data_IF_672924876837
#
_entry.id   IF_672924876837
#
_cell.length_a   1.000
_cell.length_b   1.000
_cell.length_c   1.000
_cell.angle_alpha   90.00
_cell.angle_beta   90.00
_cell.angle_gamma   90.00
#
_symmetry.space_group_name_H-M   'P 1'
#
loop_
_entity.id
_entity.type
_entity.pdbx_description
1 polymer ?
#
# COMPACT_ATOMS: atom_id res chain seq x y z
N UNK A 1 -24.21 -40.75 -45.30
CA UNK A 1 -22.92 -39.93 -44.56
C UNK A 1 -22.87 -38.94 -43.65
N UNK A 2 -24.53 -38.73 -43.52
CA UNK A 2 -24.28 -37.71 -42.10
C UNK A 2 -23.63 -38.44 -40.78
N UNK A 3 -24.36 -39.57 -40.62
CA UNK A 3 -23.88 -40.13 -39.42
C UNK A 3 -22.39 -40.09 -39.02
N UNK A 4 -21.35 -40.81 -39.91
CA UNK A 4 -20.53 -40.55 -39.79
C UNK A 4 -19.81 -39.71 -39.23
N UNK A 5 -20.25 -38.51 -40.22
CA UNK A 5 -19.58 -37.71 -39.21
C UNK A 5 -19.66 -36.87 -37.88
N UNK A 6 -21.39 -36.99 -37.23
CA UNK A 6 -21.46 -37.07 -36.42
C UNK A 6 -20.82 -37.74 -34.97
N UNK A 7 -20.37 -38.81 -35.38
CA UNK A 7 -19.87 -40.00 -35.12
C UNK A 7 -18.05 -39.62 -34.46
N UNK A 8 -17.70 -38.92 -35.35
CA UNK A 8 -16.42 -38.62 -35.90
C UNK A 8 -16.38 -37.16 -35.02
N UNK A 9 -16.92 -36.36 -34.93
CA UNK A 9 -16.79 -35.05 -33.93
C UNK A 9 -17.61 -35.71 -32.62
N UNK A 10 -18.33 -36.42 -32.31
CA UNK A 10 -18.36 -36.79 -31.00
C UNK A 10 -17.45 -37.60 -30.22
N UNK A 11 -16.88 -38.28 -31.29
CA UNK A 11 -15.29 -39.31 -30.68
C UNK A 11 -14.16 -37.64 -30.48
N UNK A 12 -13.55 -36.88 -31.52
CA UNK A 12 -12.95 -35.89 -31.11
C UNK A 12 -13.38 -34.75 -30.10
N UNK A 13 -14.64 -34.60 -29.42
CA UNK A 13 -15.23 -33.56 -28.62
C UNK A 13 -14.47 -34.52 -26.96
N UNK A 14 -15.25 -35.75 -27.74
CA UNK A 14 -14.59 -36.81 -25.96
C UNK A 14 -13.13 -36.55 -25.44
N UNK A 15 -12.40 -37.04 -27.11
CA UNK A 15 -11.00 -37.03 -26.63
C UNK A 15 -10.52 -35.43 -26.45
N UNK A 16 -10.84 -34.73 -26.69
CA UNK A 16 -10.31 -33.51 -26.52
C UNK A 16 -10.86 -33.38 -24.97
N UNK A 17 -12.12 -33.42 -24.17
CA UNK A 17 -12.33 -32.99 -23.17
C UNK A 17 -11.58 -33.79 -22.33
N UNK A 18 -11.36 -35.36 -22.28
CA UNK A 18 -10.71 -36.32 -21.80
C UNK A 18 -9.11 -35.87 -21.59
N UNK A 19 -8.74 -35.56 -22.85
CA UNK A 19 -6.87 -34.83 -22.95
C UNK A 19 -6.74 -33.63 -21.55
N UNK A 20 -8.06 -32.86 -21.68
CA UNK A 20 -8.11 -31.64 -20.94
C UNK A 20 -8.09 -31.53 -19.47
N UNK A 21 -8.80 -32.78 -19.41
CA UNK A 21 -9.21 -33.44 -17.78
C UNK A 21 -7.92 -33.70 -17.11
N UNK A 22 -6.60 -34.85 -17.79
CA UNK A 22 -6.17 -35.38 -18.07
C UNK A 22 -4.63 -34.52 -17.66
N UNK A 23 -5.24 -33.75 -18.08
CA UNK A 23 -3.51 -32.32 -17.85
C UNK A 23 -4.13 -31.41 -16.68
N UNK A 24 -5.39 -31.24 -16.59
CA UNK A 24 -5.26 -30.64 -15.58
C UNK A 24 -5.32 -31.46 -13.93
N UNK A 25 -5.80 -32.70 -13.97
CA UNK A 25 -5.28 -33.54 -12.67
C UNK A 25 -3.23 -33.62 -12.34
N UNK A 26 -2.95 -33.56 -13.41
CA UNK A 26 -1.90 -33.59 -13.61
C UNK A 26 -0.79 -32.18 -12.86
N UNK A 27 -1.56 -31.00 -13.81
CA UNK A 27 -1.07 -30.00 -13.31
C UNK A 27 -1.40 -29.24 -11.64
N UNK A 28 -2.22 -29.97 -11.14
CA UNK A 28 -2.46 -29.95 -10.04
C UNK A 28 -1.60 -30.34 -8.69
N UNK A 29 -0.72 -31.18 -9.00
CA UNK A 29 0.50 -31.97 -7.79
C UNK A 29 1.21 -31.17 -8.21
N UNK A 30 1.61 -30.84 -9.58
CA UNK A 30 2.74 -30.37 -10.07
C UNK A 30 2.95 -29.00 -9.16
N UNK A 31 1.48 -28.09 -9.79
CA UNK A 31 1.65 -26.86 -8.71
C UNK A 31 1.41 -26.50 -7.30
N UNK A 32 0.84 -27.78 -6.83
CA UNK A 32 0.68 -28.02 -5.55
C UNK A 32 2.31 -28.14 -4.55
N UNK A 33 3.34 -29.06 -5.24
CA UNK A 33 4.79 -29.40 -5.08
C UNK A 33 5.47 -28.30 -4.91
N UNK A 34 5.20 -27.52 -6.26
CA UNK A 34 5.83 -26.64 -6.52
C UNK A 34 5.61 -25.53 -5.30
N UNK A 35 4.11 -25.39 -5.26
CA UNK A 35 4.10 -23.99 -4.05
C UNK A 35 5.03 -24.71 -2.90
N UNK A 36 4.50 -25.90 -2.70
CA UNK A 36 4.95 -26.40 -1.13
C UNK A 36 6.33 -26.40 -0.88
N UNK A 37 7.35 -27.00 -2.48
CA UNK A 37 8.40 -26.23 -2.39
C UNK A 37 8.88 -24.98 -1.94
N UNK A 38 8.59 -24.22 -2.70
CA UNK A 38 8.62 -22.67 -2.33
C UNK A 38 8.65 -21.92 -1.44
N UNK A 39 7.23 -22.49 -0.81
CA UNK A 39 6.86 -22.67 0.74
C UNK A 39 8.30 -22.70 1.80
N UNK A 40 8.82 -24.06 1.34
CA UNK A 40 10.03 -24.87 2.08
C UNK A 40 10.82 -24.07 1.82
N UNK A 41 11.57 -23.39 0.80
CA UNK A 41 12.90 -22.74 1.03
C UNK A 41 12.59 -21.30 1.13
N UNK A 42 11.52 -20.85 1.02
CA UNK A 42 11.04 -19.14 1.72
C UNK A 42 11.34 -19.34 2.77
N UNK A 43 11.34 -20.17 3.80
CA UNK A 43 11.48 -20.85 5.47
C UNK A 43 12.55 -20.88 5.59
N UNK A 44 13.65 -21.01 4.59
CA UNK A 44 14.88 -21.62 4.86
C UNK A 44 15.81 -20.73 5.37
N UNK A 45 15.31 -18.82 4.71
CA UNK A 45 16.09 -18.14 3.95
C UNK A 45 15.47 -16.75 4.65
N UNK A 46 16.32 -15.70 5.43
CA UNK A 46 16.24 -14.75 5.67
C UNK A 46 15.66 -13.76 4.83
N UNK A 47 16.54 -13.93 3.18
CA UNK A 47 16.65 -13.59 2.05
C UNK A 47 15.92 -14.05 1.51
N UNK A 48 14.93 -13.28 0.49
CA UNK A 48 14.35 -13.42 -0.43
C UNK A 48 15.17 -14.82 -2.01
N UNK A 49 14.85 -15.79 -1.89
CA UNK A 49 15.12 -16.52 -2.92
C UNK A 49 15.28 -15.74 -4.12
N UNK A 50 16.18 -15.36 -4.85
CA UNK A 50 15.81 -15.25 -6.28
C UNK A 50 15.55 -15.99 -7.43
N UNK A 51 14.22 -16.23 -8.21
CA UNK A 51 14.39 -17.38 -8.70
C UNK A 51 14.56 -16.78 -10.21
N UNK A 52 14.92 -17.72 -11.62
CA UNK A 52 15.29 -17.65 -12.70
C UNK A 52 14.41 -16.54 -13.54
N UNK A 53 12.63 -17.12 -13.31
CA UNK A 53 11.57 -16.24 -14.31
C UNK A 53 10.80 -15.46 -13.11
N UNK A 54 10.55 -15.75 -11.77
CA UNK A 54 9.64 -14.89 -10.96
C UNK A 54 10.39 -14.09 -10.14
N UNK A 55 11.55 -13.56 -9.82
CA UNK A 55 12.56 -13.30 -9.18
C UNK A 55 12.22 -13.65 -7.85
N UNK A 56 12.29 -13.17 -6.77
CA UNK A 56 12.24 -12.72 -5.42
C UNK A 56 10.34 -12.43 -5.10
N UNK A 57 9.79 -12.37 -6.05
CA UNK A 57 8.08 -12.23 -5.78
C UNK A 57 7.63 -13.73 -5.03
N UNK A 58 7.86 -14.69 -5.12
CA UNK A 58 7.28 -15.94 -4.52
C UNK A 58 7.47 -15.66 -2.94
N UNK A 59 8.37 -14.92 -2.31
CA UNK A 59 8.53 -14.88 -1.65
C UNK A 59 7.65 -13.88 -0.21
N UNK A 60 6.96 -12.89 -0.94
CA UNK A 60 6.89 -11.62 -0.82
C UNK A 60 4.97 -11.67 -0.06
N UNK A 61 4.05 -13.09 -0.42
CA UNK A 61 3.28 -13.41 0.43
C UNK A 61 3.18 -13.72 1.49
N UNK A 62 3.89 -14.77 1.93
CA UNK A 62 4.54 -15.73 3.22
C UNK A 62 5.06 -14.61 3.96
N UNK A 63 5.53 -13.08 3.64
CA UNK A 63 5.95 -12.25 5.30
C UNK A 63 4.67 -11.12 4.95
N UNK A 64 3.88 -11.11 4.12
CA UNK A 64 3.04 -9.71 4.00
C UNK A 64 2.14 -9.15 6.16
N UNK A 65 1.82 -10.22 6.40
CA UNK A 65 1.73 -9.55 7.66
C UNK A 65 2.75 -9.36 8.90
N UNK A 66 3.51 -9.57 8.50
CA UNK A 66 4.85 -9.16 8.91
C UNK A 66 6.28 -8.55 8.60
N UNK A 67 5.55 -7.82 7.87
CA UNK A 67 6.62 -7.52 6.43
C UNK A 67 7.61 -6.57 7.74
N UNK A 68 7.43 -5.73 8.36
CA UNK A 68 8.16 -4.98 9.15
C UNK A 68 9.07 -6.01 9.70
N UNK A 69 8.67 -6.80 10.61
CA UNK A 69 9.46 -7.50 11.17
C UNK A 69 10.71 -8.52 10.51
N UNK A 70 10.33 -8.66 9.17
CA UNK A 70 10.63 -9.49 8.52
C UNK A 70 12.04 -8.76 7.56
N UNK A 71 11.38 -7.65 6.94
CA UNK A 71 12.17 -6.34 6.75
C UNK A 71 13.47 -6.04 7.46
N UNK A 72 12.92 -5.96 8.74
CA UNK A 72 14.31 -5.61 9.66
C UNK A 72 15.50 -6.75 9.66
N UNK A 73 14.97 -8.28 9.53
CA UNK A 73 16.03 -9.20 9.52
C UNK A 73 16.60 -9.54 8.57
N UNK A 74 16.28 -9.11 7.20
CA UNK A 74 16.77 -8.94 5.92
C UNK A 74 17.88 -7.57 6.26
N UNK A 75 17.44 -6.41 6.44
CA UNK A 75 18.16 -5.48 6.38
C UNK A 75 19.35 -5.82 7.45
N UNK A 76 19.38 -6.61 7.97
CA UNK A 76 20.53 -6.67 9.16
C UNK A 76 21.14 -7.92 8.51
N UNK A 77 20.55 -8.78 7.84
CA UNK A 77 21.41 -9.93 6.91
C UNK A 77 22.24 -9.20 6.00
N UNK A 78 22.21 -8.01 5.15
CA UNK A 78 22.40 -7.60 3.95
C UNK A 78 22.82 -5.93 4.27
N UNK A 79 23.32 -6.07 5.76
CA UNK A 79 24.05 -4.68 5.79
C UNK A 79 23.41 -3.42 5.47
N UNK A 80 21.85 -3.12 6.00
CA UNK A 80 21.12 -2.25 5.72
C UNK A 80 20.86 -1.85 3.96
N UNK A 81 21.26 -2.25 2.99
CA UNK A 81 21.13 -2.39 2.28
C UNK A 81 19.82 -3.63 1.34
N UNK A 82 19.20 -3.65 0.71
CA UNK A 82 18.64 -4.91 -0.05
C UNK A 82 17.91 -4.85 -0.69
N UNK A 83 18.15 -5.25 -2.20
CA UNK A 83 17.94 -5.16 -4.06
C UNK A 83 16.86 -6.59 -4.43
N UNK A 84 15.68 -6.12 -4.14
CA UNK A 84 14.65 -7.01 -4.76
C UNK A 84 14.60 -7.29 -6.13
N UNK A 85 14.75 -8.50 -6.47
CA UNK A 85 14.74 -8.52 -7.78
C UNK A 85 13.30 -8.60 -8.58
N UNK A 86 12.93 -8.36 -9.05
CA UNK A 86 10.99 -8.91 -9.73
C UNK A 86 11.13 -9.92 -10.90
N UNK A 87 10.41 -10.18 -10.85
CA UNK A 87 10.02 -11.13 -12.34
C UNK A 87 10.68 -10.58 -13.63
N UNK A 88 11.32 -11.56 -14.35
CA UNK A 88 12.63 -10.71 -15.32
C UNK A 88 11.43 -9.88 -16.69
N UNK A 89 10.41 -10.13 -17.12
CA UNK A 89 9.35 -9.36 -17.79
C UNK A 89 8.68 -8.32 -17.02
N UNK A 90 8.79 -8.28 -15.69
CA UNK A 90 7.96 -7.05 -14.62
C UNK A 90 8.78 -6.17 -14.18
N UNK A 91 9.05 -5.09 -14.62
CA UNK A 91 9.87 -4.35 -14.33
C UNK A 91 9.80 -3.50 -12.65
N UNK A 92 10.06 -4.41 -11.98
CA UNK A 92 9.78 -4.82 -10.54
C UNK A 92 11.00 -4.55 -9.59
N UNK A 93 12.59 -4.07 -10.44
CA UNK A 93 13.52 -4.21 -9.22
C UNK A 93 13.51 -2.97 -8.48
N UNK A 94 13.60 -3.27 -7.07
CA UNK A 94 13.87 -2.27 -6.32
C UNK A 94 14.63 -2.46 -5.27
N UNK A 95 15.24 -1.27 -5.16
CA UNK A 95 16.61 -0.89 -3.71
C UNK A 95 15.63 -0.28 -2.54
N UNK A 96 15.58 -1.31 -1.07
CA UNK A 96 15.29 -0.92 -0.42
C UNK A 96 16.54 -0.49 0.64
N UNK A 97 16.70 0.84 1.43
CA UNK A 97 17.80 0.94 2.44
C UNK A 97 17.45 1.63 3.72
N UNK A 98 18.50 1.54 4.89
CA UNK A 98 18.23 1.64 5.88
C UNK A 98 19.37 2.19 6.50
N UNK A 99 20.74 2.58 5.51
CA UNK A 99 21.56 3.08 5.48
C UNK A 99 21.75 4.28 5.28
N UNK A 100 22.15 5.49 6.61
CA UNK A 100 22.07 6.26 6.83
C UNK A 100 22.78 7.23 5.22
N UNK A 101 23.94 6.97 5.03
CA UNK A 101 24.53 7.14 3.95
C UNK A 101 23.58 7.41 2.55
N UNK A 102 22.96 6.23 2.61
CA UNK A 102 22.39 6.17 1.61
C UNK A 102 21.16 6.85 1.41
N UNK A 103 20.62 7.01 2.50
CA UNK A 103 19.48 7.93 2.67
C UNK A 103 19.49 9.66 2.44
N UNK A 104 20.49 10.05 3.06
CA UNK A 104 21.12 11.32 3.07
C UNK A 104 21.78 11.49 1.46
N UNK A 105 21.90 10.63 0.64
CA UNK A 105 22.57 10.74 -0.71
C UNK A 105 21.18 10.91 -1.87
N UNK A 106 20.14 10.08 -1.24
CA UNK A 106 18.59 10.01 -1.80
C UNK A 106 18.02 11.65 -2.02
N UNK A 107 17.96 11.30 -0.60
CA UNK A 107 16.82 12.94 0.24
C UNK A 107 17.62 14.09 0.08
N UNK A 108 18.80 14.05 0.17
CA UNK A 108 19.67 15.54 0.71
C UNK A 108 20.39 15.75 -0.54
N UNK A 109 21.19 15.21 -0.96
CA UNK A 109 22.63 15.33 -1.82
C UNK A 109 22.38 15.19 -3.22
N UNK A 110 21.34 14.34 -3.51
CA UNK A 110 21.19 13.91 -5.11
C UNK A 110 19.99 14.11 -5.45
N UNK A 111 18.93 14.47 -4.20
CA UNK A 111 17.66 13.61 -4.89
C UNK A 111 16.83 14.46 -6.19
N UNK A 112 17.80 15.17 -6.91
CA UNK A 112 17.10 15.47 -8.38
C UNK A 112 17.20 14.73 -8.83
N UNK A 113 18.28 13.26 -8.25
CA UNK A 113 18.18 12.55 -9.67
C UNK A 113 17.37 11.37 -9.33
N UNK A 114 16.62 11.24 -8.54
CA UNK A 114 15.72 10.25 -7.84
C UNK A 114 14.26 10.94 -8.14
N UNK A 115 13.74 11.29 -9.00
CA UNK A 115 12.08 11.43 -8.97
C UNK A 115 11.07 10.22 -8.92
N UNK A 116 10.17 10.83 -8.39
CA UNK A 116 9.13 9.77 -8.35
C UNK A 116 8.46 9.30 -9.63
N UNK A 117 8.54 10.33 -10.47
CA UNK A 117 8.24 9.85 -11.85
C UNK A 117 6.80 9.37 -12.30
N UNK A 118 6.47 9.26 -13.37
CA UNK A 118 4.62 8.87 -13.82
C UNK A 118 4.50 7.94 -13.72
N UNK A 119 5.20 6.28 -13.17
CA UNK A 119 4.42 5.10 -12.61
C UNK A 119 3.99 5.48 -10.90
N UNK A 120 4.57 6.50 -10.60
CA UNK A 120 4.12 6.52 -8.67
C UNK A 120 2.95 7.95 -9.35
N UNK A 121 3.24 9.18 -9.87
CA UNK A 121 2.10 10.06 -10.38
C UNK A 121 0.62 9.26 -10.40
N UNK A 122 0.88 7.87 -11.52
CA UNK A 122 -0.76 7.56 -11.95
C UNK A 122 -0.93 6.34 -10.83
N UNK A 123 -0.33 5.63 -10.37
CA UNK A 123 -0.96 5.24 -9.04
C UNK A 123 -1.88 6.20 -7.94
N UNK A 124 -1.06 7.43 -7.77
CA UNK A 124 -1.90 8.31 -6.95
C UNK A 124 -2.38 9.45 -7.89
N UNK A 125 -2.89 9.49 -8.48
CA UNK A 125 -4.05 9.76 -9.27
C UNK A 125 -5.11 10.70 -8.97
N UNK A 126 -5.50 10.35 -7.50
CA UNK A 126 -6.24 11.21 -6.66
C UNK A 126 -5.52 12.52 -6.16
N UNK A 127 -4.54 12.52 -6.33
CA UNK A 127 -3.70 13.73 -5.80
C UNK A 127 -3.26 14.76 -6.71
N UNK A 128 -3.72 14.57 -8.10
CA UNK A 128 -3.68 15.35 -8.83
C UNK A 128 -2.40 15.57 -9.26
N UNK A 129 -1.86 17.47 -9.43
CA UNK A 129 -0.79 17.92 -9.40
C UNK A 129 -0.30 18.55 -7.80
N UNK A 130 -0.58 17.56 -7.18
CA UNK A 130 -0.34 18.05 -5.72
C UNK A 130 1.48 17.56 -5.23
N UNK A 131 1.85 18.03 -4.29
CA UNK A 131 3.19 17.45 -3.89
C UNK A 131 3.74 16.26 -3.47
N UNK A 132 2.56 15.58 -3.51
CA UNK A 132 2.86 14.11 -3.35
C UNK A 132 2.96 13.42 -4.86
N UNK A 133 2.33 13.99 -6.18
CA UNK A 133 2.99 13.47 -7.44
C UNK A 133 4.14 14.23 -8.18
N UNK A 134 4.06 15.45 -7.95
CA UNK A 134 5.17 16.23 -8.40
C UNK A 134 6.64 16.42 -7.93
N UNK A 135 7.34 16.44 -9.14
CA UNK A 135 9.29 16.65 -9.04
C UNK A 135 9.59 17.73 -9.39
N UNK A 136 11.06 17.79 -9.02
CA UNK A 136 11.45 19.16 -9.83
C UNK A 136 11.65 20.46 -9.29
N UNK A 137 11.03 21.57 -9.79
CA UNK A 137 10.90 22.72 -9.19
C UNK A 137 9.36 22.80 -9.13
N UNK A 138 8.60 22.11 -9.47
CA UNK A 138 7.15 22.59 -8.90
C UNK A 138 6.93 21.88 -7.37
N UNK A 139 7.75 20.95 -7.16
CA UNK A 139 7.80 20.18 -6.39
C UNK A 139 8.69 20.85 -4.80
N UNK A 140 9.76 21.94 -5.10
CA UNK A 140 10.76 22.80 -4.52
C UNK A 140 9.50 23.78 -4.52
N UNK A 141 9.00 24.46 -5.32
CA UNK A 141 7.66 26.11 -5.36
C UNK A 141 6.71 25.35 -3.96
N UNK A 142 6.27 23.77 -4.38
CA UNK A 142 4.99 23.69 -3.24
C UNK A 142 6.01 23.66 -2.16
N UNK A 143 6.39 23.03 -2.09
CA UNK A 143 7.40 22.58 -0.70
C UNK A 143 7.50 23.70 0.35
N UNK A 144 8.20 25.18 -0.73
CA UNK A 144 8.78 26.33 -0.07
C UNK A 144 7.15 27.17 0.62
N UNK A 145 6.10 26.98 -0.61
CA UNK A 145 5.08 27.62 -0.34
C UNK A 145 4.19 26.77 1.02
N UNK A 146 4.14 25.52 0.90
CA UNK A 146 3.36 24.89 2.62
C UNK A 146 4.89 24.73 3.86
N UNK A 147 5.85 25.10 3.10
CA UNK A 147 6.69 24.93 4.62
C UNK A 147 6.94 26.34 5.31
N UNK A 148 6.75 27.31 4.61
CA UNK A 148 6.18 28.77 4.87
C UNK A 148 5.15 28.97 5.67
N UNK A 149 4.23 28.60 4.97
CA UNK A 149 2.79 28.35 5.71
C UNK A 149 2.66 27.91 7.22
N UNK A 150 2.96 26.71 7.12
CA UNK A 150 3.15 25.70 8.07
C UNK A 150 4.01 26.48 9.57
N UNK A 151 5.03 26.85 8.99
CA UNK A 151 5.93 27.86 9.90
C UNK A 151 6.08 28.80 10.15
N UNK A 152 4.69 29.42 9.79
CA UNK A 152 4.11 31.01 10.20
C UNK A 152 3.32 30.86 11.53
N UNK A 153 3.65 32.13 12.25
CA UNK A 153 3.23 32.46 13.58
C UNK A 153 1.79 31.86 13.40
N UNK A 154 1.09 32.73 12.57
CA UNK A 154 -0.42 32.65 12.00
C UNK A 154 -0.67 31.43 12.47
N UNK A 155 -0.29 30.43 11.42
CA UNK A 155 -0.94 29.18 11.17
C UNK A 155 -0.49 28.04 12.33
N UNK A 156 0.65 28.00 13.20
CA UNK A 156 0.92 27.57 14.33
C UNK A 156 0.07 28.14 15.89
N UNK A 157 -0.30 29.52 15.51
CA UNK A 157 -1.93 29.80 16.87
C UNK A 157 -2.98 29.28 16.45
N UNK A 158 -3.30 29.31 15.11
CA UNK A 158 -4.84 28.66 14.67
C UNK A 158 -4.73 27.13 14.99
N UNK A 159 -3.19 26.42 14.63
CA UNK A 159 -3.26 25.05 14.66
C UNK A 159 -3.38 24.84 16.21
N UNK A 160 -2.99 25.73 17.21
CA UNK A 160 -3.02 25.14 18.57
C UNK A 160 -4.27 25.69 18.93
N UNK A 161 -4.40 26.53 18.82
CA UNK A 161 -6.32 26.80 18.79
C UNK A 161 -7.02 25.64 18.53
N UNK A 162 -7.37 25.38 17.44
CA UNK A 162 -8.17 24.36 16.39
C UNK A 162 -8.08 22.92 17.67
N UNK A 163 -6.93 22.74 17.73
CA UNK A 163 -6.21 21.36 18.58
C UNK A 163 -7.36 21.59 19.62
N UNK A 164 -6.54 22.72 20.52
CA UNK A 164 -7.07 22.59 22.04
C UNK A 164 -8.75 22.68 22.19
N UNK A 165 -9.63 23.53 21.00
CA UNK A 165 -10.75 23.74 20.92
C UNK A 165 -11.48 22.09 20.94
N UNK A 166 -10.76 21.41 19.58
CA UNK A 166 -11.43 20.01 19.62
C UNK A 166 -10.94 18.83 20.62
N UNK A 167 -10.08 19.23 21.57
CA UNK A 167 -9.87 18.36 22.63
C UNK A 167 -10.10 18.68 23.90
N UNK A 168 -10.74 19.99 24.46
CA UNK A 168 -11.80 20.83 24.96
C UNK A 168 -13.17 20.45 25.25
N UNK A 169 -14.07 20.87 23.92
CA UNK A 169 -14.96 20.35 23.57
C UNK A 169 -15.24 19.12 22.71
N UNK A 170 -14.66 18.53 22.09
CA UNK A 170 -14.98 17.26 21.62
C UNK A 170 -14.08 16.11 22.12
N UNK A 171 -12.75 15.88 22.35
CA UNK A 171 -12.13 14.57 22.89
C UNK A 171 -12.72 13.94 24.47
N UNK A 172 -12.76 15.07 25.11
CA UNK A 172 -12.82 15.20 26.65
C UNK A 172 -13.62 14.72 27.28
N UNK A 173 -15.31 15.59 26.04
CA UNK A 173 -16.89 15.25 26.90
C UNK A 173 -16.75 14.02 26.53
N UNK A 174 -16.28 13.77 25.42
CA UNK A 174 -16.85 12.31 24.84
C UNK A 174 -16.18 11.10 25.59
N UNK A 175 -14.65 11.49 25.76
CA UNK A 175 -13.91 10.08 26.99
C UNK A 175 -15.10 9.68 27.93
N UNK A 176 -15.40 11.38 29.11
CA UNK A 176 -16.34 11.78 30.26
C UNK A 176 -17.47 10.22 30.19
N UNK A 177 -17.92 10.99 28.87
CA UNK A 177 -19.53 9.96 28.77
C UNK A 177 -19.02 8.69 28.38
N UNK A 178 -18.06 7.80 27.62
CA UNK A 178 -17.48 6.79 28.03
C UNK A 178 -17.26 6.10 29.66
N UNK A 179 -16.37 6.92 30.13
CA UNK A 179 -16.53 6.61 31.37
C UNK A 179 -17.36 6.23 32.55
N UNK A 180 -18.61 7.43 32.66
CA UNK A 180 -19.73 7.20 33.21
C UNK A 180 -20.94 6.13 32.68
N UNK A 181 -20.56 5.68 31.64
CA UNK A 181 -21.39 4.50 30.97
C UNK A 181 -20.68 3.06 31.40
N UNK A 182 -19.49 3.04 31.46
CA UNK A 182 -18.46 2.22 31.82
C UNK A 182 -18.68 1.42 30.63
N UNK A 183 -18.79 2.10 29.36
CA UNK A 183 -18.34 1.19 27.74
C UNK A 183 -17.17 1.40 27.67
N UNK A 184 -16.62 0.05 27.06
CA UNK A 184 -15.34 -0.05 26.58
C UNK A 184 -15.29 0.76 25.06
N UNK A 185 -14.13 1.29 25.03
CA UNK A 185 -14.26 2.46 23.65
C UNK A 185 -12.72 1.75 23.09
N UNK A 186 -12.62 1.68 21.95
CA UNK A 186 -11.71 1.96 20.81
C UNK A 186 -10.72 3.35 20.77
N UNK A 187 -9.67 3.10 21.40
CA UNK A 187 -8.73 4.46 21.78
C UNK A 187 -8.50 4.60 19.87
N UNK A 188 -8.00 3.11 19.64
CA UNK A 188 -7.79 3.56 17.90
C UNK A 188 -8.62 4.36 17.09
N UNK A 189 -9.44 4.03 17.33
CA UNK A 189 -10.85 4.44 15.98
C UNK A 189 -11.07 5.85 16.60
N UNK A 190 -11.01 6.56 17.93
CA UNK A 190 -11.00 7.30 18.68
C UNK A 190 -10.09 8.69 18.24
N UNK A 191 -8.79 8.09 18.38
CA UNK A 191 -7.96 9.04 17.66
C UNK A 191 -7.37 9.11 16.23
N UNK A 192 -7.87 8.22 15.52
CA UNK A 192 -8.35 8.45 14.04
C UNK A 192 -9.08 9.49 13.40
N UNK A 193 -10.31 8.99 14.44
CA UNK A 193 -11.53 10.25 14.12
C UNK A 193 -11.11 11.45 14.95
N UNK A 194 -10.46 11.99 15.65
CA UNK A 194 -9.68 12.93 16.10
C UNK A 194 -8.81 13.15 15.00
N UNK A 195 -7.95 13.17 14.50
CA UNK A 195 -6.41 13.03 13.83
C UNK A 195 -7.42 13.60 12.32
N UNK A 196 -8.52 12.89 12.07
CA UNK A 196 -9.24 12.96 10.68
C UNK A 196 -10.11 14.58 11.17
N UNK A 197 -10.97 14.66 12.04
CA UNK A 197 -11.46 16.13 12.33
C UNK A 197 -10.23 17.52 12.53
N UNK A 198 -9.57 16.84 13.03
CA UNK A 198 -8.42 18.45 13.32
C UNK A 198 -7.50 18.40 11.77
N UNK A 199 -7.59 17.41 11.11
CA UNK A 199 -6.54 17.74 9.69
C UNK A 199 -7.49 18.59 8.70
N UNK A 200 -9.20 18.31 8.61
CA UNK A 200 -9.97 18.65 7.79
C UNK A 200 -10.32 20.25 8.39
N UNK A 201 -10.26 20.31 9.88
CA UNK A 201 -10.01 21.74 10.50
C UNK A 201 -8.93 22.46 9.75
N UNK A 202 -7.67 22.19 10.17
CA UNK A 202 -7.06 23.30 9.31
C UNK A 202 -6.34 23.26 8.18
N UNK A 203 -6.93 22.11 6.95
CA UNK A 203 -6.63 22.15 5.67
C UNK A 203 -8.22 22.79 4.78
N UNK A 204 -9.19 22.76 5.69
CA UNK A 204 -10.67 22.97 4.65
C UNK A 204 -11.33 23.88 5.27
N UNK A 205 -10.58 24.30 6.78
CA UNK A 205 -11.42 24.83 7.49
C UNK A 205 -12.87 24.69 8.46
N UNK A 206 -13.07 23.02 7.91
CA UNK A 206 -14.02 22.37 8.61
C UNK A 206 -14.01 21.35 9.20
N UNK A 207 -15.15 21.59 10.31
CA UNK A 207 -15.14 20.27 11.08
C UNK A 207 -16.41 19.31 10.71
N UNK A 208 -15.57 17.94 10.27
CA UNK A 208 -16.46 17.13 10.03
C UNK A 208 -17.11 16.37 11.09
N UNK A 209 -16.70 16.64 12.59
CA UNK A 209 -17.72 15.65 13.27
C UNK A 209 -17.82 14.45 13.48
N UNK A 210 -16.53 13.75 12.74
CA UNK A 210 -16.31 11.82 13.14
C UNK A 210 -16.03 11.65 14.41
N UNK A 211 -15.75 12.73 15.19
CA UNK A 211 -15.13 12.40 16.99
C UNK A 211 -16.65 13.20 17.43
N UNK A 212 -17.74 12.50 17.20
CA UNK A 212 -18.80 12.67 18.03
C UNK A 212 -19.44 11.60 18.34
N UNK A 213 -20.87 11.90 19.20
CA UNK A 213 -21.51 10.64 19.83
C UNK A 213 -21.99 10.12 19.28
N UNK A 214 -21.89 8.96 19.19
CA UNK A 214 -22.75 7.74 18.21
C UNK A 214 -21.68 7.30 16.60
N UNK A 215 -20.45 7.87 16.55
CA UNK A 215 -19.45 7.78 15.93
C UNK A 215 -19.92 7.44 14.41
N UNK A 216 -20.31 8.76 14.50
CA UNK A 216 -21.16 8.87 12.53
C UNK A 216 -20.16 8.49 11.71
N UNK A 217 -20.68 7.74 10.80
CA UNK A 217 -20.14 7.60 9.39
C UNK A 217 -20.26 9.11 8.66
N UNK A 218 -19.14 9.53 8.31
CA UNK A 218 -18.86 10.89 7.01
C UNK A 218 -18.38 10.25 5.87
N UNK A 219 -19.43 10.65 4.96
CA UNK A 219 -19.17 10.12 3.76
C UNK A 219 -17.92 10.77 2.69
N UNK A 220 -17.31 11.84 3.28
CA UNK A 220 -15.67 11.98 3.10
C UNK A 220 -14.86 11.23 3.64
N UNK A 221 -14.76 11.06 5.04
CA UNK A 221 -13.95 9.96 5.88
C UNK A 221 -14.09 8.20 5.20
N UNK A 222 -15.00 7.96 4.72
CA UNK A 222 -15.33 6.37 3.98
C UNK A 222 -14.76 6.74 2.48
N UNK A 223 -14.85 7.76 1.60
CA UNK A 223 -14.76 7.92 0.49
C UNK A 223 -12.46 8.06 0.49
N UNK A 224 -12.35 8.73 1.64
CA UNK A 224 -10.95 8.79 1.71
C UNK A 224 -10.01 7.51 2.09
N UNK A 225 -10.64 6.60 2.93
CA UNK A 225 -10.99 5.36 3.32
C UNK A 225 -10.52 4.63 2.19
N UNK A 226 -11.42 4.04 1.29
CA UNK A 226 -11.89 3.07 0.23
C UNK A 226 -10.55 3.96 -1.04
N UNK A 227 -10.52 5.45 -0.80
CA UNK A 227 -9.27 5.82 -1.73
C UNK A 227 -7.72 5.12 -1.54
N UNK A 228 -7.82 5.00 0.17
CA UNK A 228 -6.09 4.95 0.64
C UNK A 228 -6.33 3.09 0.03
N UNK A 229 -7.18 2.67 0.52
CA UNK A 229 -7.19 1.42 0.38
C UNK A 229 -7.07 0.73 -1.48
N UNK A 230 -7.25 1.44 -2.12
CA UNK A 230 -7.54 1.45 -3.74
C UNK A 230 -6.02 1.44 -3.90
N UNK A 231 -5.17 2.30 -3.52
CA UNK A 231 -3.43 2.66 -4.11
C UNK A 231 -2.80 1.27 -3.36
N UNK A 232 -3.43 1.36 -1.69
CA UNK A 232 -2.68 0.11 -1.61
C UNK A 232 -2.34 -0.83 -2.31
N UNK A 233 -3.78 -1.57 -2.66
CA UNK A 233 -3.79 -2.39 -3.48
C UNK A 233 -3.72 -2.97 -4.74
N UNK A 234 -4.28 -1.27 -5.32
CA UNK A 234 -3.78 -1.16 -6.78
C UNK A 234 -2.18 -0.95 -7.20
N UNK A 235 -1.55 -0.74 -6.52
CA UNK A 235 0.22 -0.77 -6.48
C UNK A 235 0.85 -1.80 -6.43
N UNK A 236 -0.35 -3.03 -5.77
CA UNK A 236 0.45 -4.50 -6.28
C UNK A 236 -0.12 -5.28 -7.30
N UNK A 237 -1.19 -4.94 -7.98
CA UNK A 237 -2.03 -5.73 -9.08
C UNK A 237 -1.53 -4.98 -10.31
N UNK A 238 -1.69 -3.53 -10.29
CA UNK A 238 -0.83 -2.74 -11.79
C UNK A 238 0.19 -2.96 -12.51
N UNK A 239 1.11 -3.38 -11.52
CA UNK A 239 2.14 -3.64 -12.30
C UNK A 239 2.37 -5.07 -13.08
N UNK A 240 1.34 -6.00 -12.62
CA UNK A 240 0.96 -7.68 -13.47
C UNK A 240 0.25 -7.05 -14.93
N UNK A 241 -0.26 -5.90 -15.49
CA UNK A 241 -1.39 -5.60 -16.34
C UNK A 241 -0.29 -4.84 -16.98
N UNK A 242 0.86 -5.41 -18.07
CA UNK A 242 1.63 -4.55 -18.72
C UNK A 242 1.22 -3.82 -19.79
N UNK A 243 0.90 -2.31 -19.58
CA UNK A 243 0.68 -1.56 -20.62
C UNK A 243 1.55 -1.70 -21.93
N UNK A 244 2.26 -2.63 -22.84
CA UNK A 244 2.66 -2.80 -24.10
C UNK A 244 1.84 -4.38 -24.33
#
# INVERSE_FOLDING_TARGET
MAWAWSCVNSLSFFTSTTTCASLVLLLIPLLSFLFLHLRRVNRCSVVPVNWPVLGMLPAAPAHLHHLHDHGVRVFAATRWSFAFRGPWLLRMDMLFTCDPANVNHVFSTHSAIYPKGPDFADNFEIFGESLINTDGETWRAQRRMIHNLMTSRRFRCYELRASRDKVENGLIPLLRRFAESNAAVDLQDVFLRLTFDTTCTLVLGVDPGCLSDGFPTVPFAKALDVASEAIFFGTSFRKSGGKY
#
